data_IF_041192959091
#
_entry.id   IF_041192959091
#
_cell.length_a   1.000
_cell.length_b   1.000
_cell.length_c   1.000
_cell.angle_alpha   90.00
_cell.angle_beta   90.00
_cell.angle_gamma   90.00
#
_symmetry.space_group_name_H-M   'P 1'
#
loop_
_entity.id
_entity.type
_entity.pdbx_description
1 polymer ?
#
# COMPACT_ATOMS: atom_id res chain seq x y z
N UNK A 1 -26.38 -27.97 -15.61
CA UNK A 1 -25.44 -26.89 -15.37
C UNK A 1 -23.96 -27.87 -14.91
N UNK A 2 -22.84 -26.62 -15.10
CA UNK A 2 -21.37 -26.91 -14.65
C UNK A 2 -21.76 -26.23 -12.59
N UNK A 3 -20.70 -27.06 -11.82
CA UNK A 3 -20.48 -26.66 -10.83
C UNK A 3 -19.88 -25.32 -10.75
N UNK A 4 -20.23 -24.17 -9.72
CA UNK A 4 -19.72 -23.27 -9.47
C UNK A 4 -17.80 -23.50 -9.30
N UNK A 5 -17.46 -22.39 -10.03
CA UNK A 5 -16.07 -22.77 -9.09
C UNK A 5 -15.98 -22.35 -7.96
N UNK A 6 -15.06 -23.01 -6.68
CA UNK A 6 -14.99 -22.66 -5.79
C UNK A 6 -13.52 -21.62 -5.15
N UNK A 7 -13.96 -20.61 -4.82
CA UNK A 7 -12.95 -19.28 -4.54
C UNK A 7 -12.99 -19.39 -2.84
N UNK A 8 -11.50 -19.37 -2.28
CA UNK A 8 -11.15 -19.34 -1.00
C UNK A 8 -10.43 -18.00 -0.87
N UNK A 9 -11.11 -17.10 -0.28
CA UNK A 9 -10.99 -15.89 -0.28
C UNK A 9 -9.75 -15.98 1.25
N UNK A 10 -8.73 -15.29 1.64
CA UNK A 10 -7.57 -14.99 2.41
C UNK A 10 -7.44 -13.79 2.61
N UNK A 11 -7.44 -13.25 4.20
CA UNK A 11 -7.86 -11.79 4.37
C UNK A 11 -8.90 -11.24 3.53
N UNK A 12 -8.66 -9.54 3.96
CA UNK A 12 -9.74 -8.70 3.35
C UNK A 12 -9.85 -8.97 1.39
N UNK A 13 -10.06 -9.16 1.15
CA UNK A 13 -10.39 -9.17 -0.20
C UNK A 13 -11.57 -8.48 -0.48
N UNK A 14 -11.51 -6.96 -1.41
CA UNK A 14 -12.48 -5.97 -1.41
C UNK A 14 -13.85 -6.85 -1.70
N UNK A 15 -14.87 -5.94 -1.45
CA UNK A 15 -16.60 -6.73 -2.09
C UNK A 15 -16.52 -6.29 -3.05
N UNK A 16 -15.96 -4.98 -3.35
CA UNK A 16 -16.36 -4.73 -4.75
C UNK A 16 -15.74 -5.52 -6.13
N UNK A 17 -14.53 -6.21 -5.67
CA UNK A 17 -13.66 -6.68 -6.36
C UNK A 17 -14.85 -8.29 -6.60
N UNK A 18 -14.67 -8.58 -5.54
CA UNK A 18 -15.82 -9.94 -5.06
C UNK A 18 -16.70 -9.89 -6.19
N UNK A 19 -17.71 -8.74 -6.26
CA UNK A 19 -18.47 -8.45 -6.76
C UNK A 19 -18.61 -8.75 -8.61
N UNK A 20 -17.39 -9.08 -9.06
CA UNK A 20 -17.44 -9.22 -9.96
C UNK A 20 -17.49 -10.94 -10.54
N UNK A 21 -17.60 -11.44 -9.26
CA UNK A 21 -17.51 -12.98 -9.38
C UNK A 21 -19.04 -13.40 -9.10
N UNK A 22 -19.70 -13.59 -10.48
CA UNK A 22 -20.89 -13.78 -10.38
C UNK A 22 -21.35 -15.22 -9.86
N UNK A 23 -22.29 -15.55 -8.86
CA UNK A 23 -22.93 -16.51 -8.22
C UNK A 23 -23.08 -18.09 -8.74
N UNK A 24 -23.60 -17.58 -9.84
CA UNK A 24 -23.69 -19.00 -11.26
C UNK A 24 -22.85 -19.57 -11.27
N UNK A 25 -21.47 -19.00 -11.70
CA UNK A 25 -20.37 -19.63 -11.82
C UNK A 25 -19.12 -19.55 -10.53
N UNK A 26 -19.20 -18.88 -9.64
CA UNK A 26 -18.56 -18.73 -8.59
C UNK A 26 -18.67 -18.85 -6.92
N UNK A 27 -18.50 -19.93 -6.04
CA UNK A 27 -18.67 -20.03 -4.94
C UNK A 27 -17.81 -19.43 -4.34
N UNK A 28 -18.02 -18.35 -3.28
CA UNK A 28 -16.75 -17.33 -2.78
C UNK A 28 -17.03 -17.41 -1.38
N UNK A 29 -16.20 -17.71 -0.64
CA UNK A 29 -15.65 -18.08 1.00
C UNK A 29 -14.64 -17.89 1.32
N UNK A 30 -14.53 -17.61 2.82
CA UNK A 30 -13.58 -17.24 3.70
C UNK A 30 -13.38 -19.03 4.28
N UNK A 31 -14.09 -19.78 3.84
CA UNK A 31 -13.76 -21.49 4.17
C UNK A 31 -14.66 -22.67 3.40
N UNK A 32 -13.47 -22.98 2.71
CA UNK A 32 -13.69 -23.19 1.49
C UNK A 32 -12.71 -24.81 1.38
N UNK A 33 -13.50 -26.08 1.65
CA UNK A 33 -13.07 -27.32 1.22
C UNK A 33 -12.76 -27.33 -0.14
N UNK A 34 -11.15 -27.85 -0.61
CA UNK A 34 -11.07 -27.99 -1.77
C UNK A 34 -11.30 -27.03 -2.73
N UNK A 35 -10.50 -25.74 -2.52
CA UNK A 35 -10.89 -24.75 -3.70
C UNK A 35 -10.45 -24.76 -4.94
N UNK A 36 -10.93 -24.55 -5.93
CA UNK A 36 -10.49 -24.42 -7.51
C UNK A 36 -9.44 -23.07 -7.70
N UNK A 37 -9.85 -22.15 -6.73
CA UNK A 37 -8.63 -20.84 -7.01
C UNK A 37 -8.67 -20.04 -5.36
N UNK A 38 -7.49 -19.45 -5.32
CA UNK A 38 -7.38 -18.49 -3.93
C UNK A 38 -7.38 -17.54 -4.06
N UNK A 39 -7.93 -16.27 -3.92
CA UNK A 39 -7.52 -14.39 -3.50
C UNK A 39 -7.01 -14.37 -2.08
N UNK A 40 -6.22 -14.14 -2.45
CA UNK A 40 -4.99 -13.09 -1.10
C UNK A 40 -4.71 -11.81 -1.23
N UNK A 41 -4.44 -11.43 -0.12
CA UNK A 41 -3.75 -10.36 0.28
C UNK A 41 -2.48 -10.35 0.79
N UNK A 42 -2.56 -10.72 2.05
CA UNK A 42 -1.22 -10.55 2.66
C UNK A 42 -0.84 -11.57 3.82
N UNK A 43 -2.07 -12.72 3.88
CA UNK A 43 -2.00 -14.30 4.12
C UNK A 43 -0.65 -14.39 3.86
N UNK A 44 0.46 -15.06 5.09
CA UNK A 44 1.50 -15.90 4.46
C UNK A 44 0.75 -17.41 4.23
N UNK A 45 1.60 -17.96 2.84
CA UNK A 45 0.79 -19.27 2.46
C UNK A 45 2.23 -19.93 2.56
N UNK A 46 3.48 -19.92 2.97
CA UNK A 46 4.66 -20.76 2.86
C UNK A 46 4.23 -21.90 4.08
N UNK A 47 3.39 -21.21 4.81
CA UNK A 47 3.43 -22.35 6.45
C UNK A 47 1.88 -22.74 5.81
N UNK A 48 1.04 -22.73 5.00
CA UNK A 48 -0.26 -23.40 5.15
C UNK A 48 -0.77 -24.61 3.78
N UNK A 49 -1.14 -25.39 4.15
CA UNK A 49 -1.23 -26.69 3.15
C UNK A 49 -2.14 -26.17 2.03
N UNK A 50 -1.35 -26.19 0.65
CA UNK A 50 -2.26 -25.84 -0.40
C UNK A 50 -3.21 -26.76 -1.33
N UNK A 51 -3.99 -27.01 -1.02
CA UNK A 51 -4.88 -27.80 -2.01
C UNK A 51 -4.78 -28.29 -3.05
N UNK A 52 -4.48 -30.22 -3.78
CA UNK A 52 -4.39 -30.04 -4.55
C UNK A 52 -5.38 -29.79 -6.28
N UNK A 53 -6.46 -29.49 -5.47
CA UNK A 53 -7.89 -29.05 -6.42
C UNK A 53 -7.07 -26.76 -6.88
N UNK A 54 -6.19 -26.43 -6.09
CA UNK A 54 -6.06 -25.60 -6.39
C UNK A 54 -5.44 -25.18 -7.75
N UNK A 55 -6.26 -24.24 -9.39
CA UNK A 55 -6.10 -24.41 -9.97
C UNK A 55 -5.00 -23.03 -10.45
N UNK A 56 -5.29 -21.46 -9.39
CA UNK A 56 -4.99 -20.52 -9.81
C UNK A 56 -4.90 -19.97 -8.09
N UNK A 57 -3.75 -18.87 -8.39
CA UNK A 57 -3.75 -18.01 -7.00
C UNK A 57 -3.93 -16.78 -7.67
N UNK A 58 -4.95 -15.52 -6.87
CA UNK A 58 -4.78 -14.21 -7.31
C UNK A 58 -4.33 -13.28 -5.81
N UNK A 59 -3.11 -12.59 -6.44
CA UNK A 59 -2.64 -11.80 -4.91
C UNK A 59 -3.22 -10.62 -5.49
N UNK A 60 -4.23 -10.08 -4.60
CA UNK A 60 -4.50 -8.34 -4.30
C UNK A 60 -3.66 -7.43 -4.05
N UNK A 61 -2.63 -7.56 -4.97
CA UNK A 61 -1.18 -6.34 -4.34
C UNK A 61 -0.13 -6.88 -5.43
N UNK A 62 0.75 -5.95 -5.50
CA UNK A 62 1.89 -5.90 -6.53
C UNK A 62 2.90 -7.24 -6.51
N UNK A 63 3.32 -7.10 -4.86
CA UNK A 63 4.58 -8.18 -3.94
C UNK A 63 3.58 -9.66 -4.15
N UNK A 64 4.67 -10.74 -4.31
CA UNK A 64 4.38 -12.26 -4.42
C UNK A 64 5.19 -12.73 -3.22
N UNK A 65 5.48 -12.09 -2.20
CA UNK A 65 6.80 -12.78 -1.50
C UNK A 65 6.26 -13.49 -0.17
N UNK A 66 4.80 -13.49 0.25
CA UNK A 66 4.26 -13.96 0.80
C UNK A 66 2.95 -15.53 0.39
N UNK A 67 3.78 -15.95 -0.79
CA UNK A 67 3.24 -17.02 -1.54
C UNK A 67 4.38 -17.86 -2.02
N UNK A 68 4.05 -18.93 -1.84
CA UNK A 68 5.15 -20.33 -2.37
C UNK A 68 5.00 -19.96 -4.04
N UNK A 69 5.59 -18.96 -4.88
CA UNK A 69 5.64 -19.19 -6.06
C UNK A 69 6.69 -20.21 -6.74
N UNK A 70 7.81 -20.68 -6.41
CA UNK A 70 8.16 -21.78 -6.86
C UNK A 70 7.74 -23.13 -7.00
N UNK A 71 7.23 -23.10 -5.33
CA UNK A 71 6.42 -24.35 -5.16
C UNK A 71 4.85 -24.63 -6.72
N UNK A 72 4.46 -23.38 -6.19
CA UNK A 72 3.00 -23.01 -7.18
C UNK A 72 4.01 -23.49 -8.84
N UNK A 73 4.93 -23.22 -9.03
CA UNK A 73 5.12 -22.98 -10.36
C UNK A 73 5.46 -24.77 -10.59
N UNK A 74 6.29 -25.96 -10.22
CA UNK A 74 6.68 -26.64 -9.99
C UNK A 74 5.05 -27.45 -10.05
N UNK A 75 3.66 -27.39 -9.56
CA UNK A 75 2.88 -28.36 -9.35
C UNK A 75 1.72 -27.06 -10.96
N UNK A 76 2.27 -26.16 -11.58
CA UNK A 76 1.68 -25.88 -13.36
C UNK A 76 0.57 -24.75 -12.46
N UNK A 77 0.24 -24.31 -11.27
CA UNK A 77 -0.79 -23.24 -10.98
C UNK A 77 -0.05 -21.99 -11.05
N UNK A 78 -0.40 -21.22 -12.11
CA UNK A 78 -0.19 -19.80 -12.49
C UNK A 78 -0.40 -18.95 -11.03
N UNK A 79 0.50 -17.72 -10.65
CA UNK A 79 -0.10 -16.88 -9.55
C UNK A 79 0.19 -15.72 -10.32
N UNK A 80 -1.13 -15.10 -10.01
CA UNK A 80 -1.11 -13.70 -10.69
C UNK A 80 -1.63 -12.79 -9.46
N UNK A 81 -1.01 -11.60 -9.61
CA UNK A 81 -0.98 -10.00 -8.83
C UNK A 81 -1.29 -8.82 -10.07
N UNK A 82 -1.36 -8.01 -9.11
CA UNK A 82 -2.02 -6.57 -9.20
C UNK A 82 -0.84 -5.13 -9.44
N UNK A 83 -0.06 -5.21 -9.93
CA UNK A 83 1.06 -4.60 -9.88
C UNK A 83 0.94 -3.19 -9.84
N UNK A 84 0.92 -1.91 -9.00
CA UNK A 84 0.53 -0.54 -9.44
C UNK A 84 -0.96 -0.45 -8.90
N UNK A 85 -1.72 -1.28 -8.59
CA UNK A 85 -3.56 -0.97 -7.87
C UNK A 85 -3.10 0.17 -7.03
N UNK A 86 -2.57 -0.21 -5.86
CA UNK A 86 -2.19 0.86 -4.78
C UNK A 86 -1.44 2.03 -4.92
N UNK A 87 -0.54 2.70 -6.29
CA UNK A 87 0.15 3.10 -6.23
C UNK A 87 -0.01 4.52 -5.74
N UNK A 88 -1.21 5.05 -6.19
CA UNK A 88 -1.94 6.11 -6.21
C UNK A 88 -1.68 6.44 -4.61
N UNK A 89 -2.30 5.45 -3.57
CA UNK A 89 -2.59 5.61 -2.82
C UNK A 89 -1.28 5.72 -1.48
N UNK A 90 -0.33 4.81 -2.15
CA UNK A 90 1.09 4.94 -1.50
C UNK A 90 1.16 6.28 -1.49
N UNK A 91 1.49 6.72 -2.66
CA UNK A 91 2.36 7.57 -3.04
C UNK A 91 1.45 9.31 -2.12
N UNK A 92 -0.17 9.09 -2.27
CA UNK A 92 -0.48 10.32 -0.80
C UNK A 92 -0.33 9.79 -0.06
N UNK A 93 -0.17 8.37 0.52
CA UNK A 93 0.20 8.57 2.13
C UNK A 93 2.04 9.11 2.08
N UNK A 94 2.57 8.73 1.25
CA UNK A 94 4.30 9.33 1.32
C UNK A 94 4.15 10.67 0.92
N UNK A 95 3.28 11.53 0.36
CA UNK A 95 2.84 12.91 0.22
C UNK A 95 2.25 13.53 2.07
N UNK A 96 1.42 12.49 2.55
CA UNK A 96 1.06 13.22 4.05
C UNK A 96 2.35 12.86 4.91
N UNK A 97 2.98 12.07 4.56
CA UNK A 97 4.20 11.99 5.61
C UNK A 97 5.01 12.96 5.89
N UNK A 98 5.56 13.11 4.46
CA UNK A 98 6.61 13.97 4.31
C UNK A 98 5.71 15.67 5.09
N UNK A 99 4.89 15.75 4.15
CA UNK A 99 4.16 17.15 4.78
C UNK A 99 4.08 17.27 6.37
N UNK A 100 3.71 16.22 6.96
CA UNK A 100 3.46 16.00 8.59
C UNK A 100 4.96 16.26 8.79
N UNK A 101 5.89 15.63 8.46
CA UNK A 101 7.47 15.63 8.86
C UNK A 101 8.42 16.88 8.93
N UNK A 102 7.77 17.83 7.40
CA UNK A 102 8.58 19.28 7.01
C UNK A 102 7.74 20.20 7.92
N UNK A 103 6.34 19.82 8.47
CA UNK A 103 5.79 20.92 9.74
C UNK A 103 5.60 20.72 11.25
N UNK A 104 6.54 19.21 11.45
CA UNK A 104 6.20 18.79 12.87
C UNK A 104 4.99 18.74 13.36
N UNK A 105 4.02 18.51 12.28
CA UNK A 105 2.49 18.64 12.59
C UNK A 105 1.97 17.64 13.88
N UNK A 106 2.72 16.23 13.78
CA UNK A 106 2.40 14.83 15.10
C UNK A 106 2.67 15.81 16.43
N UNK A 107 4.24 16.82 16.63
CA UNK A 107 4.69 16.88 18.18
C UNK A 107 3.74 18.30 18.45
N UNK A 108 2.94 18.81 17.35
CA UNK A 108 2.34 19.79 17.41
C UNK A 108 0.89 19.68 17.91
N UNK A 109 0.60 18.53 17.28
CA UNK A 109 -0.95 18.45 17.58
C UNK A 109 -1.04 17.86 19.44
N UNK A 110 0.36 16.84 19.44
CA UNK A 110 0.29 16.46 20.85
C UNK A 110 0.35 17.43 21.55
N UNK A 111 1.18 18.49 21.54
CA UNK A 111 1.19 20.00 22.03
C UNK A 111 -0.14 20.27 22.20
N UNK A 112 -0.99 20.39 21.13
CA UNK A 112 -2.24 21.02 21.57
C UNK A 112 -3.58 20.36 22.65
N UNK A 113 -3.04 19.21 22.49
CA UNK A 113 -4.01 18.30 22.95
C UNK A 113 -3.47 17.87 24.73
N UNK A 114 -2.29 19.05 25.20
CA UNK A 114 -2.04 19.38 26.82
C UNK A 114 -2.55 20.68 27.04
N UNK A 115 -3.25 21.46 26.04
CA UNK A 115 -3.68 22.67 26.29
C UNK A 115 -5.02 22.77 27.67
N UNK A 116 -5.22 23.59 28.33
CA UNK A 116 -6.06 23.22 29.32
C UNK A 116 -6.31 24.64 29.99
N UNK A 117 -7.58 24.87 30.52
CA UNK A 117 -7.57 26.44 31.01
C UNK A 117 -8.79 27.30 30.35
N UNK A 118 -8.32 28.66 31.00
CA UNK A 118 -8.95 29.61 30.24
C UNK A 118 -8.65 30.18 28.93
N UNK A 119 -9.45 31.06 28.14
CA UNK A 119 -9.17 31.31 26.74
C UNK A 119 -7.99 32.09 26.61
N UNK A 120 -7.51 32.88 27.69
CA UNK A 120 -6.12 34.21 27.90
C UNK A 120 -5.10 32.77 27.95
N UNK A 121 -5.17 32.18 28.63
CA UNK A 121 -3.64 31.39 29.26
C UNK A 121 -3.86 30.34 27.84
N UNK A 122 -4.56 29.62 27.56
CA UNK A 122 -4.69 29.36 26.60
C UNK A 122 -3.73 29.40 25.16
N UNK A 123 -4.10 31.10 24.80
CA UNK A 123 -3.56 31.72 23.68
C UNK A 123 -2.01 31.71 24.24
N UNK A 124 -1.86 31.85 25.53
CA UNK A 124 -0.47 32.61 25.65
C UNK A 124 0.49 30.85 25.57
N UNK A 125 0.10 30.05 25.79
CA UNK A 125 0.49 28.78 25.69
C UNK A 125 1.17 28.58 24.26
N UNK A 126 -0.14 28.78 23.47
CA UNK A 126 0.09 28.46 21.86
C UNK A 126 1.39 29.51 21.34
N UNK A 127 1.22 30.81 21.92
CA UNK A 127 2.05 31.94 21.38
C UNK A 127 3.83 31.63 21.94
N UNK A 128 3.91 31.10 23.08
CA UNK A 128 5.07 30.50 24.16
C UNK A 128 5.19 29.19 22.85
N UNK A 129 4.64 28.20 23.08
CA UNK A 129 4.91 26.69 22.07
C UNK A 129 4.67 26.47 20.92
N UNK A 130 4.67 27.50 19.93
CA UNK A 130 4.21 27.23 18.70
C UNK A 130 6.08 27.37 17.79
N UNK A 131 7.00 28.36 18.79
CA UNK A 131 8.08 28.29 18.22
C UNK A 131 9.20 26.67 18.54
N UNK A 132 8.29 25.86 18.97
CA UNK A 132 9.09 24.44 19.23
C UNK A 132 8.67 23.82 18.02
N UNK A 133 7.92 23.80 17.32
CA UNK A 133 7.00 23.63 16.02
C UNK A 133 7.64 24.14 14.63
N UNK A 134 8.68 25.42 14.88
CA UNK A 134 9.03 25.18 13.32
C UNK A 134 9.41 24.35 12.37
N UNK A 135 9.22 24.07 11.12
CA UNK A 135 8.75 23.43 10.26
C UNK A 135 9.82 23.90 8.99
N UNK A 136 9.98 23.27 7.68
CA UNK A 136 10.39 23.56 6.42
C UNK A 136 9.50 23.94 5.36
N UNK A 137 9.38 24.98 4.42
CA UNK A 137 8.79 24.46 3.43
C UNK A 137 9.62 23.29 2.61
N UNK A 138 9.00 22.38 1.48
CA UNK A 138 9.71 21.48 0.46
C UNK A 138 10.43 21.66 -0.92
N UNK A 139 9.99 23.51 -1.22
CA UNK A 139 10.67 23.55 -2.52
C UNK A 139 12.18 24.17 -2.15
N UNK A 140 13.13 23.75 -3.56
CA UNK A 140 14.61 23.43 -3.51
C UNK A 140 15.04 22.66 -2.55
N UNK A 141 14.37 21.47 -1.58
CA UNK A 141 14.56 20.79 -0.84
C UNK A 141 15.21 19.42 -1.86
N UNK A 142 16.23 18.61 -1.63
CA UNK A 142 15.94 17.03 -2.34
C UNK A 142 15.30 15.77 -1.72
N UNK A 143 14.61 15.68 -2.36
CA UNK A 143 14.02 14.34 -2.00
C UNK A 143 15.09 13.19 -3.01
N UNK A 144 15.56 11.94 -2.35
CA UNK A 144 16.17 10.53 -2.29
C UNK A 144 14.83 9.50 -3.05
N UNK A 145 14.81 8.55 -3.60
CA UNK A 145 13.94 8.60 -4.03
C UNK A 145 15.25 6.90 -4.62
N UNK A 146 14.87 5.53 -3.90
CA UNK A 146 15.43 4.73 -4.46
C UNK A 146 14.39 3.19 -4.66
N UNK A 147 14.41 3.48 -5.65
CA UNK A 147 13.55 2.32 -6.82
C UNK A 147 12.86 3.24 -7.37
N UNK A 148 12.85 3.27 -8.93
CA UNK A 148 11.58 4.26 -9.84
C UNK A 148 10.81 3.30 -10.14
N UNK A 149 10.37 2.51 -9.99
CA UNK A 149 9.35 1.91 -10.19
C UNK A 149 7.54 2.60 -9.56
N UNK A 150 6.24 1.59 -10.26
CA UNK A 150 5.37 3.02 -10.27
C UNK A 150 4.81 3.24 -8.73
N UNK A 151 5.55 3.25 -7.83
CA UNK A 151 5.35 3.82 -6.66
C UNK A 151 6.14 5.15 -6.86
N UNK A 152 7.61 4.97 -6.96
CA UNK A 152 8.59 5.71 -6.85
C UNK A 152 7.95 7.28 -7.86
N UNK A 153 8.11 6.54 -9.12
CA UNK A 153 7.78 7.67 -10.22
C UNK A 153 6.79 8.19 -9.96
N UNK A 154 5.44 7.99 -9.23
CA UNK A 154 4.68 8.82 -8.72
C UNK A 154 4.77 9.41 -7.88
N UNK A 155 5.29 8.93 -6.87
CA UNK A 155 6.36 9.90 -5.60
C UNK A 155 7.24 11.29 -6.24
N UNK A 156 7.90 10.41 -7.24
CA UNK A 156 8.99 11.57 -8.06
C UNK A 156 8.21 12.85 -9.04
N UNK A 157 7.69 12.46 -9.72
CA UNK A 157 6.45 13.25 -10.17
C UNK A 157 5.45 14.37 -9.24
N UNK A 158 4.82 13.81 -8.46
CA UNK A 158 4.67 14.59 -7.17
C UNK A 158 5.55 15.61 -6.52
N UNK A 159 6.50 15.34 -6.12
CA UNK A 159 7.45 15.78 -5.48
C UNK A 159 8.10 17.34 -6.67
N UNK A 160 8.36 16.86 -7.71
CA UNK A 160 8.70 17.72 -8.77
C UNK A 160 7.67 18.61 -8.89
N UNK A 161 6.49 18.76 -8.50
CA UNK A 161 5.55 19.60 -8.89
C UNK A 161 5.38 20.62 -7.54
N UNK A 162 5.78 19.97 -6.37
CA UNK A 162 6.08 20.78 -5.03
C UNK A 162 7.46 21.52 -5.44
N UNK A 163 7.96 21.50 -6.19
CA UNK A 163 9.34 22.24 -6.35
C UNK A 163 10.36 21.60 -5.33
N UNK A 164 10.24 20.36 -5.25
CA UNK A 164 11.45 19.82 -4.78
C UNK A 164 12.77 19.35 -5.91
N UNK A 165 13.83 19.20 -5.37
CA UNK A 165 14.57 18.64 -6.03
C UNK A 165 14.97 17.26 -5.93
N UNK A 166 14.16 15.89 -7.35
CA UNK A 166 14.35 14.79 -7.46
C UNK A 166 15.80 13.75 -7.68
N UNK A 167 16.34 13.33 -6.74
CA UNK A 167 17.71 12.46 -7.10
C UNK A 167 16.81 10.99 -7.17
N UNK A 168 16.73 10.09 -8.24
CA UNK A 168 16.64 8.68 -8.16
C UNK A 168 17.66 7.81 -8.48
N UNK A 169 17.42 6.57 -7.56
CA UNK A 169 18.38 5.81 -8.18
C UNK A 169 17.21 4.17 -7.99
N UNK A 170 17.92 3.20 -9.51
CA UNK A 170 17.30 2.09 -9.98
C UNK A 170 18.40 1.45 -10.54
N UNK A 171 18.40 0.30 -10.37
CA UNK A 171 19.16 -0.48 -10.76
C UNK A 171 18.73 -1.49 -12.13
N UNK A 172 17.38 -1.25 -12.81
CA UNK A 172 16.95 -1.90 -13.37
C UNK A 172 16.63 -0.90 -14.17
N UNK A 173 16.59 0.06 -14.07
CA UNK A 173 16.37 1.55 -14.97
C UNK A 173 17.18 2.10 -15.47
N UNK A 174 17.64 2.26 -16.61
CA UNK A 174 18.80 3.63 -17.41
C UNK A 174 18.38 4.74 -17.53
N UNK A 175 19.06 6.11 -17.47
CA UNK A 175 18.94 7.23 -17.78
C UNK A 175 17.92 7.50 -19.00
N UNK A 176 18.10 6.38 -20.09
CA UNK A 176 17.28 6.44 -21.78
C UNK A 176 15.59 6.07 -21.20
N UNK A 177 15.49 5.53 -19.88
CA UNK A 177 14.39 4.63 -19.66
C UNK A 177 13.62 5.44 -18.88
N UNK A 178 14.27 6.42 -17.98
CA UNK A 178 13.57 7.64 -17.02
C UNK A 178 13.10 8.86 -17.68
#
# INVERSE_FOLDING_TARGET
MAEPLRILTLNSISAVGLKRLPAERYSVGTHVQSPDAILVRSQDMHTMEIAHSVKAIGRAGAGTNNIPVAAMNQRGVPVFNAPGANANAVKELVLAGMLMAARNLVPAIRFVDTLSGADEDINKAVEEGKKHFTGIELPHHVLGIVGLGRIGSLVADAAIKLRMNVQGYDPEITVDAA
#
